data_IF_283187582290
#
_entry.id   IF_283187582290
#
_cell.length_a   1.000
_cell.length_b   1.000
_cell.length_c   1.000
_cell.angle_alpha   90.00
_cell.angle_beta   90.00
_cell.angle_gamma   90.00
#
_symmetry.space_group_name_H-M   'P 1'
#
loop_
_entity.id
_entity.type
_entity.pdbx_description
1 polymer ?
#
# COMPACT_ATOMS: atom_id res chain seq x y z
N UNK A 1 -57.88 -36.35 8.12
CA UNK A 1 -57.03 -35.15 7.46
C UNK A 1 -55.69 -34.85 8.00
N UNK A 2 -54.27 -35.06 7.52
CA UNK A 2 -53.42 -34.61 8.20
C UNK A 2 -53.12 -33.38 7.27
N UNK A 3 -52.98 -32.10 7.94
CA UNK A 3 -52.76 -30.81 7.64
C UNK A 3 -51.20 -30.99 7.51
N UNK A 4 -50.41 -30.98 6.44
CA UNK A 4 -48.95 -30.23 5.89
C UNK A 4 -48.99 -28.71 6.11
N UNK A 5 -48.47 -27.92 6.80
CA UNK A 5 -47.89 -26.66 6.66
C UNK A 5 -46.84 -26.69 6.32
N UNK A 6 -46.83 -25.87 5.28
CA UNK A 6 -45.27 -25.85 4.54
C UNK A 6 -44.92 -24.59 4.99
N UNK A 7 -43.89 -25.14 5.77
CA UNK A 7 -42.67 -24.30 6.57
C UNK A 7 -42.05 -23.89 5.40
N UNK A 8 -42.10 -22.96 4.99
CA UNK A 8 -41.14 -22.11 3.63
C UNK A 8 -40.51 -21.59 4.37
N UNK A 9 -39.36 -21.81 5.22
CA UNK A 9 -38.39 -21.36 5.26
C UNK A 9 -37.58 -20.28 4.15
N UNK A 10 -37.70 -19.22 3.99
CA UNK A 10 -37.35 -18.20 2.91
C UNK A 10 -35.56 -18.53 3.39
N UNK A 11 -34.97 -19.05 2.45
CA UNK A 11 -33.84 -18.88 2.56
C UNK A 11 -33.47 -17.74 2.21
N UNK A 12 -32.32 -16.87 3.26
CA UNK A 12 -32.01 -15.13 2.81
C UNK A 12 -31.58 -15.57 1.54
N UNK A 13 -32.18 -14.23 0.59
CA UNK A 13 -32.03 -14.29 -0.46
C UNK A 13 -30.27 -14.21 -0.70
N UNK A 14 -29.45 -15.37 -0.88
CA UNK A 14 -27.78 -15.58 -1.06
C UNK A 14 -27.90 -14.33 -2.49
N UNK A 15 -27.51 -13.26 -2.23
CA UNK A 15 -26.49 -12.20 -3.29
C UNK A 15 -25.78 -12.84 -3.70
N UNK A 16 -25.86 -13.66 -4.37
CA UNK A 16 -24.69 -14.03 -5.21
C UNK A 16 -24.69 -12.74 -6.16
N UNK A 17 -23.89 -11.68 -5.60
CA UNK A 17 -23.33 -10.42 -6.47
C UNK A 17 -22.39 -11.75 -7.54
N UNK A 18 -22.61 -11.62 -8.40
CA UNK A 18 -21.86 -12.44 -9.43
C UNK A 18 -20.67 -11.36 -10.00
N UNK A 19 -19.35 -11.58 -9.28
CA UNK A 19 -18.62 -10.80 -9.28
C UNK A 19 -18.67 -10.55 -10.94
N UNK A 20 -19.02 -8.97 -11.80
CA UNK A 20 -18.90 -8.58 -13.01
C UNK A 20 -17.22 -8.67 -13.61
N UNK A 21 -16.91 -8.90 -13.98
CA UNK A 21 -15.53 -9.21 -13.98
C UNK A 21 -14.82 -10.53 -13.88
N UNK A 22 -15.55 -11.86 -13.10
CA UNK A 22 -14.61 -12.92 -13.53
C UNK A 22 -15.88 -14.34 -14.59
N UNK A 23 -15.51 -13.44 -15.89
CA UNK A 23 -15.94 -14.33 -16.84
C UNK A 23 -15.06 -15.67 -17.11
N UNK A 24 -15.81 -16.79 -17.35
CA UNK A 24 -15.32 -17.64 -17.96
C UNK A 24 -14.01 -17.42 -19.24
N UNK A 25 -14.29 -16.43 -19.75
CA UNK A 25 -13.02 -15.87 -20.79
C UNK A 25 -12.03 -15.50 -20.62
N UNK A 26 -11.22 -15.07 -19.14
CA UNK A 26 -10.48 -14.86 -18.76
C UNK A 26 -9.54 -16.16 -18.82
N UNK A 27 -8.41 -15.85 -19.46
CA UNK A 27 -7.40 -16.59 -20.30
C UNK A 27 -5.81 -16.57 -19.33
N UNK A 28 -5.77 -16.92 -17.78
CA UNK A 28 -4.77 -16.90 -17.57
C UNK A 28 -4.83 -17.04 -15.68
N UNK A 29 -3.34 -17.07 -15.26
CA UNK A 29 -3.85 -16.97 -13.70
C UNK A 29 -3.89 -15.70 -12.98
N UNK A 30 -5.87 -16.03 -12.78
CA UNK A 30 -5.89 -14.75 -12.20
C UNK A 30 -6.18 -14.85 -10.25
N UNK A 31 -6.25 -14.25 -9.51
CA UNK A 31 -6.93 -14.21 -8.46
C UNK A 31 -7.58 -13.03 -7.71
N UNK A 32 -8.49 -13.08 -7.30
CA UNK A 32 -9.36 -11.84 -6.93
C UNK A 32 -9.37 -12.20 -5.40
N UNK A 33 -9.33 -11.08 -4.84
CA UNK A 33 -9.04 -10.77 -3.00
C UNK A 33 -9.99 -10.01 -2.63
N UNK A 34 -10.81 -10.31 -1.58
CA UNK A 34 -12.04 -9.43 -1.18
C UNK A 34 -11.87 -8.15 -0.47
N UNK A 35 -12.26 -7.16 -0.07
CA UNK A 35 -12.07 -6.26 0.92
C UNK A 35 -11.98 -6.90 1.86
N UNK A 36 -13.19 -8.11 2.50
CA UNK A 36 -12.97 -8.65 4.00
C UNK A 36 -12.05 -9.43 4.30
N UNK A 37 -11.68 -10.40 3.31
CA UNK A 37 -10.27 -10.83 3.16
C UNK A 37 -9.46 -10.40 3.38
N UNK A 38 -9.23 -8.88 2.73
CA UNK A 38 -8.09 -8.02 2.60
C UNK A 38 -7.67 -7.58 4.35
N UNK A 39 -8.93 -7.16 4.92
CA UNK A 39 -8.80 -6.81 6.62
C UNK A 39 -8.78 -7.88 7.11
N UNK A 40 -8.73 -9.30 7.06
CA UNK A 40 -8.43 -10.34 7.81
C UNK A 40 -6.94 -10.58 7.65
N UNK A 41 -6.45 -10.65 6.71
CA UNK A 41 -4.92 -10.62 6.33
C UNK A 41 -3.88 -9.84 7.34
N UNK A 42 -3.25 -10.94 7.88
CA UNK A 42 -1.87 -9.66 8.71
C UNK A 42 -0.79 -9.16 7.38
N UNK A 43 -0.75 -7.78 7.66
CA UNK A 43 -0.30 -6.98 6.84
C UNK A 43 0.87 -5.77 7.79
N UNK A 44 2.01 -6.09 7.35
CA UNK A 44 3.06 -5.34 8.27
C UNK A 44 3.00 -4.21 7.91
N UNK A 45 2.94 -3.51 6.97
CA UNK A 45 3.12 -2.10 6.33
C UNK A 45 1.94 -1.81 5.68
N UNK A 46 0.54 -2.22 6.10
CA UNK A 46 -0.46 -2.07 5.10
C UNK A 46 -0.43 -1.31 3.85
N UNK A 47 0.05 -2.86 3.11
CA UNK A 47 0.66 -2.59 1.50
C UNK A 47 0.20 -3.29 0.58
N UNK A 48 -0.17 -3.23 -0.29
CA UNK A 48 -1.06 -3.77 -1.45
C UNK A 48 0.28 -5.15 -1.96
N UNK A 49 1.24 -4.52 -1.99
CA UNK A 49 2.56 -6.11 -1.73
C UNK A 49 2.21 -6.81 -0.70
N UNK A 50 2.25 -6.87 0.40
CA UNK A 50 1.58 -7.50 1.67
C UNK A 50 0.66 -8.43 1.53
N UNK A 51 -0.41 -7.50 0.64
CA UNK A 51 -1.55 -8.84 0.32
C UNK A 51 -1.34 -9.21 -0.83
N UNK A 52 -0.36 -8.90 -1.82
CA UNK A 52 0.17 -9.73 -2.75
C UNK A 52 1.12 -11.08 -2.85
N UNK A 53 1.55 -10.88 -1.55
CA UNK A 53 2.47 -11.95 -1.02
C UNK A 53 1.76 -13.44 -0.71
N UNK A 54 -0.04 -13.22 -0.43
CA UNK A 54 -0.12 -14.17 -0.61
C UNK A 54 -0.43 -15.46 -2.13
N UNK A 55 -0.62 -14.61 -2.84
CA UNK A 55 -0.32 -15.29 -4.53
C UNK A 55 1.09 -15.88 -4.22
N UNK A 56 1.51 -17.29 -4.55
CA UNK A 56 2.60 -17.96 -4.63
C UNK A 56 3.47 -17.49 -5.81
N UNK A 57 3.26 -16.78 -6.93
CA UNK A 57 3.60 -16.62 -7.88
C UNK A 57 4.35 -15.09 -7.98
N UNK A 58 3.78 -14.23 -6.54
CA UNK A 58 4.28 -13.22 -6.43
C UNK A 58 5.45 -13.00 -5.32
N UNK A 59 6.85 -12.74 -5.95
CA UNK A 59 7.56 -12.32 -4.70
C UNK A 59 7.53 -10.80 -4.48
N UNK A 60 7.91 -10.55 -2.66
CA UNK A 60 8.01 -9.14 -2.44
C UNK A 60 9.31 -8.98 -1.92
N UNK A 61 9.98 -7.78 -2.36
CA UNK A 61 11.10 -7.56 -1.55
C UNK A 61 10.77 -6.64 -0.61
N UNK A 62 11.85 -6.27 0.01
CA UNK A 62 11.68 -5.58 1.63
C UNK A 62 11.52 -4.36 1.24
N UNK A 63 11.55 -3.31 -0.28
CA UNK A 63 11.53 -2.06 -0.85
C UNK A 63 9.93 -2.51 -1.44
N UNK A 64 9.44 -3.23 -1.13
CA UNK A 64 7.37 -3.55 -1.68
C UNK A 64 7.72 -4.00 -2.69
N UNK A 65 8.89 -4.25 -3.82
CA UNK A 65 8.66 -4.27 -4.92
C UNK A 65 8.22 -5.69 -5.39
N UNK A 66 7.11 -5.85 -6.24
CA UNK A 66 6.74 -6.98 -6.55
C UNK A 66 7.21 -7.53 -7.67
N UNK A 67 7.31 -8.64 -7.98
CA UNK A 67 8.24 -9.83 -9.05
C UNK A 67 6.76 -10.93 -9.07
N UNK A 68 6.22 -10.71 -10.64
CA UNK A 68 5.21 -12.03 -11.28
C UNK A 68 6.37 -12.87 -11.95
N UNK A 69 5.64 -14.27 -11.21
CA UNK A 69 6.50 -15.33 -11.73
C UNK A 69 7.95 -14.89 -12.63
N UNK A 70 9.01 -14.56 -11.78
CA UNK A 70 9.91 -13.70 -12.02
C UNK A 70 10.43 -12.62 -13.01
N UNK A 71 9.09 -12.47 -13.42
CA UNK A 71 9.62 -10.78 -13.83
C UNK A 71 10.07 -9.74 -13.61
N UNK A 72 10.65 -8.58 -14.08
CA UNK A 72 11.17 -7.32 -13.14
C UNK A 72 9.87 -6.22 -12.79
N UNK A 73 10.04 -5.99 -11.81
CA UNK A 73 8.99 -4.97 -11.35
C UNK A 73 8.16 -3.69 -11.84
N UNK A 74 9.27 -3.49 -13.10
CA UNK A 74 9.12 -2.64 -14.19
C UNK A 74 8.24 -2.85 -14.92
N UNK A 75 8.28 -4.14 -15.26
CA UNK A 75 7.20 -4.57 -15.80
C UNK A 75 5.92 -4.84 -16.01
N UNK A 76 4.93 -4.48 -14.80
CA UNK A 76 4.06 -4.72 -14.03
C UNK A 76 2.74 -3.68 -14.35
N UNK A 77 2.09 -3.79 -13.97
CA UNK A 77 0.83 -2.86 -13.98
C UNK A 77 0.30 -2.83 -12.74
N UNK A 78 -0.04 -1.31 -12.04
CA UNK A 78 -0.24 -1.45 -10.96
C UNK A 78 -1.66 -0.15 -11.72
N UNK A 79 -2.32 -0.85 -11.36
CA UNK A 79 -3.95 0.08 -11.30
C UNK A 79 -5.00 0.11 -10.36
N UNK A 80 -5.43 1.47 -10.85
CA UNK A 80 -7.08 1.72 -9.62
C UNK A 80 -7.89 2.06 -10.42
N UNK A 81 -9.10 0.83 -10.73
CA UNK A 81 -10.20 0.76 -11.13
C UNK A 81 -9.38 0.85 -12.55
N UNK A 82 -8.95 0.06 -13.24
CA UNK A 82 -8.41 -0.09 -14.33
C UNK A 82 -7.46 1.09 -14.89
N UNK A 83 -7.45 1.99 -13.82
CA UNK A 83 -6.29 3.41 -14.25
C UNK A 83 -4.96 3.11 -13.84
N UNK A 84 -4.00 3.26 -14.90
CA UNK A 84 -2.24 2.70 -14.71
C UNK A 84 -1.97 3.93 -13.26
N UNK A 85 -1.51 3.26 -12.51
CA UNK A 85 -0.57 3.96 -11.21
C UNK A 85 0.73 3.85 -11.24
N UNK A 86 1.45 3.56 -12.72
CA UNK A 86 2.78 2.96 -12.25
C UNK A 86 3.52 4.18 -12.31
N UNK A 87 5.13 4.66 -12.01
CA UNK A 87 5.66 5.24 -11.36
C UNK A 87 6.56 5.42 -13.14
N UNK A 88 5.95 6.13 -13.96
CA UNK A 88 6.30 6.73 -15.35
C UNK A 88 7.54 6.75 -15.56
N UNK A 89 8.33 7.33 -13.86
CA UNK A 89 10.11 7.82 -14.53
C UNK A 89 10.98 6.99 -14.26
N UNK A 90 10.25 5.80 -13.47
CA UNK A 90 11.32 4.98 -12.27
C UNK A 90 12.08 4.99 -11.58
N UNK A 91 11.75 6.05 -10.95
CA UNK A 91 12.15 6.40 -9.74
C UNK A 91 12.52 5.78 -8.32
N UNK A 92 11.04 4.77 -8.61
CA UNK A 92 10.56 4.25 -7.06
C UNK A 92 11.39 2.92 -7.43
N UNK A 93 11.67 2.50 -6.02
CA UNK A 93 11.98 0.81 -6.00
C UNK A 93 10.72 0.16 -6.36
N UNK A 94 9.51 0.23 -6.00
CA UNK A 94 8.50 -0.47 -5.77
C UNK A 94 7.46 -0.09 -6.99
N UNK A 95 8.25 0.71 -8.21
CA UNK A 95 7.44 0.91 -8.87
C UNK A 95 5.98 1.87 -9.44
N UNK A 96 5.58 2.04 -7.98
CA UNK A 96 4.14 2.90 -7.85
C UNK A 96 4.83 4.54 -7.20
N UNK A 97 3.55 5.31 -7.94
CA UNK A 97 3.61 6.55 -7.43
C UNK A 97 3.69 6.73 -5.66
N UNK A 98 4.80 7.64 -5.22
CA UNK A 98 4.33 7.58 -3.97
C UNK A 98 5.63 6.85 -2.88
N UNK A 99 6.38 6.01 -3.92
CA UNK A 99 6.95 4.88 -3.25
C UNK A 99 8.70 5.18 -2.77
N UNK A 100 8.90 6.77 -3.17
CA UNK A 100 10.07 7.34 -2.78
C UNK A 100 10.38 7.68 -1.32
N UNK A 101 8.76 8.44 -1.24
CA UNK A 101 8.47 8.88 0.22
C UNK A 101 8.29 7.77 1.38
N UNK A 102 7.86 6.12 0.97
CA UNK A 102 7.60 5.03 1.25
C UNK A 102 5.69 4.86 1.65
N UNK A 103 5.69 5.82 0.97
CA UNK A 103 4.18 5.97 1.06
C UNK A 103 3.23 5.62 -0.56
N UNK A 104 1.82 4.69 -0.52
CA UNK A 104 1.35 4.35 -1.29
C UNK A 104 0.52 5.33 -2.30
N UNK A 105 -0.03 4.83 -3.41
CA UNK A 105 -0.66 5.87 -4.52
C UNK A 105 -2.10 5.87 -3.76
N UNK A 106 -2.58 4.70 -2.59
CA UNK A 106 -3.83 4.63 -2.41
C UNK A 106 -3.61 4.06 -1.09
N UNK A 107 -4.95 4.68 0.12
CA UNK A 107 -5.09 3.63 1.40
C UNK A 107 -5.81 2.29 0.63
N UNK A 108 -5.56 1.40 1.94
CA UNK A 108 -5.80 0.15 1.82
C UNK A 108 -7.22 0.00 2.24
N UNK A 109 -7.60 1.00 2.58
CA UNK A 109 -8.95 0.96 3.45
C UNK A 109 -9.76 1.41 2.23
N UNK A 110 -9.64 1.92 1.18
CA UNK A 110 -10.55 2.18 0.13
C UNK A 110 -10.54 1.18 -1.17
N UNK A 111 -9.81 0.01 -0.64
CA UNK A 111 -9.71 -1.17 -1.68
C UNK A 111 -11.13 -2.18 -1.14
N UNK A 112 -12.24 -2.21 -2.19
CA UNK A 112 -13.56 -3.29 -1.99
C UNK A 112 -12.69 -4.84 -2.73
N UNK A 113 -11.85 -4.29 -3.44
CA UNK A 113 -11.61 -5.85 -3.94
C UNK A 113 -9.77 -5.73 -4.99
N UNK A 114 -8.82 -6.47 -4.44
CA UNK A 114 -7.50 -6.61 -4.94
C UNK A 114 -7.44 -7.65 -6.14
N UNK A 115 -7.51 -7.58 -7.44
CA UNK A 115 -7.46 -8.75 -8.95
C UNK A 115 -5.88 -8.57 -8.95
N UNK A 116 -5.28 -9.80 -8.68
CA UNK A 116 -3.89 -9.82 -9.06
C UNK A 116 -3.59 -10.65 -10.60
N UNK A 117 -3.36 -10.43 -11.70
CA UNK A 117 -3.58 -11.25 -12.57
C UNK A 117 -2.10 -11.42 -13.24
N UNK A 118 -1.65 -12.89 -13.50
CA UNK A 118 -0.03 -13.02 -13.88
C UNK A 118 -0.20 -13.79 -15.67
N UNK A 119 0.48 -12.84 -16.19
CA UNK A 119 0.64 -12.73 -17.57
C UNK A 119 -0.65 -13.49 -18.28
N UNK A 120 -1.79 -12.25 -18.00
CA UNK A 120 -3.29 -12.30 -18.74
C UNK A 120 -3.31 -12.11 -20.25
N UNK A 121 -3.62 -13.21 -21.17
CA UNK A 121 -3.92 -12.89 -21.93
C UNK A 121 -5.21 -12.29 -22.80
N UNK A 122 -5.36 -11.10 -21.81
CA UNK A 122 -6.70 -10.56 -22.23
C UNK A 122 -6.03 -8.99 -23.50
N UNK A 123 -6.49 -8.70 -24.85
CA UNK A 123 -6.56 -7.66 -25.20
C UNK A 123 -6.81 -6.48 -24.98
N UNK A 124 -7.20 -6.72 -23.57
CA UNK A 124 -8.12 -5.36 -23.20
C UNK A 124 -7.46 -4.73 -22.39
N UNK A 125 -6.16 -5.45 -21.57
CA UNK A 125 -5.21 -5.27 -21.14
C UNK A 125 -3.88 -5.12 -21.80
N UNK A 126 -3.22 -3.55 -21.81
CA UNK A 126 -1.90 -3.77 -22.21
C UNK A 126 -0.92 -2.72 -21.44
N UNK A 127 0.03 -2.75 -21.38
CA UNK A 127 1.47 -1.44 -21.21
C UNK A 127 1.88 -2.33 -20.08
N UNK A 128 2.29 -3.49 -20.01
CA UNK A 128 2.85 -4.85 -19.84
C UNK A 128 3.13 -5.93 -19.63
N UNK A 129 3.86 -6.92 -19.42
CA UNK A 129 4.73 -8.05 -19.65
C UNK A 129 4.75 -8.76 -18.52
N UNK A 130 4.21 -8.52 -17.22
CA UNK A 130 4.65 -9.16 -16.18
C UNK A 130 3.07 -9.47 -15.70
N UNK A 131 2.79 -9.38 -14.73
CA UNK A 131 2.02 -9.24 -13.94
C UNK A 131 1.00 -7.93 -13.86
N UNK A 132 -0.21 -7.89 -13.49
CA UNK A 132 -1.01 -6.76 -13.23
C UNK A 132 -1.93 -6.93 -11.50
N UNK A 133 -1.79 -5.59 -10.99
CA UNK A 133 -2.65 -5.52 -9.97
C UNK A 133 -3.42 -4.35 -10.18
N UNK A 134 -4.77 -5.13 -10.04
CA UNK A 134 -5.65 -4.14 -10.05
C UNK A 134 -6.75 -3.87 -8.88
N UNK A 135 -6.45 -2.56 -8.29
CA UNK A 135 -6.92 -2.01 -7.10
C UNK A 135 -8.41 -1.67 -7.03
N UNK A 136 -9.68 -2.38 -6.69
CA UNK A 136 -11.03 -1.91 -7.35
C UNK A 136 -11.45 -1.17 -5.83
N UNK A 137 -12.12 0.43 -5.61
CA UNK A 137 -12.54 1.12 -5.05
C UNK A 137 -13.79 1.14 -4.44
N UNK A 138 -13.67 1.45 -3.46
CA UNK A 138 -14.94 1.02 -2.57
C UNK A 138 -15.88 2.28 -3.34
N UNK A 139 -17.29 1.67 -3.41
CA UNK A 139 -18.58 2.70 -3.27
C UNK A 139 -19.18 3.75 -2.59
N UNK A 140 -19.88 3.71 -2.59
CA UNK A 140 -21.41 4.18 -1.67
C UNK A 140 -22.40 2.97 -2.20
N UNK A 141 -22.87 3.44 -0.99
CA UNK A 141 -24.35 2.35 -0.91
C UNK A 141 -25.71 2.76 -0.47
N UNK A 142 -26.97 2.49 -0.05
CA UNK A 142 -27.69 2.96 0.35
C UNK A 142 -27.66 3.23 2.08
N UNK A 143 -26.90 2.72 2.62
CA UNK A 143 -26.50 2.65 3.67
C UNK A 143 -25.59 3.53 4.03
N UNK A 144 -25.71 4.39 4.90
CA UNK A 144 -24.18 5.08 5.72
C UNK A 144 -23.25 4.08 6.29
N UNK A 145 -22.23 4.05 5.99
CA UNK A 145 -20.46 3.73 6.41
C UNK A 145 -19.89 4.57 6.58
N UNK A 146 -19.26 3.82 7.48
CA UNK A 146 -17.92 5.06 7.51
C UNK A 146 -17.22 3.97 8.68
N UNK A 147 -15.90 4.09 9.02
CA UNK A 147 -14.67 3.59 9.74
C UNK A 147 -13.82 4.73 9.73
N UNK A 148 -13.05 4.91 10.68
CA UNK A 148 -11.99 5.28 11.35
C UNK A 148 -10.56 4.38 11.86
N UNK A 149 -9.71 4.98 11.61
CA UNK A 149 -8.57 3.58 11.99
C UNK A 149 -7.14 4.22 11.96
N UNK A 150 -6.15 3.96 12.77
CA UNK A 150 -5.24 4.74 12.77
C UNK A 150 -3.85 3.25 13.24
N UNK A 151 -2.96 3.38 12.59
CA UNK A 151 -1.53 2.46 12.51
C UNK A 151 -0.33 3.04 13.10
N UNK A 152 -0.01 2.52 13.97
CA UNK A 152 1.20 3.31 15.12
C UNK A 152 1.99 1.80 14.96
N UNK A 153 3.32 2.66 14.34
CA UNK A 153 4.86 1.94 14.55
C UNK A 153 5.99 2.84 15.16
N UNK A 154 7.02 2.11 16.24
CA UNK A 154 8.23 2.60 16.37
C UNK A 154 9.07 1.80 16.72
N UNK A 155 10.29 1.80 16.84
CA UNK A 155 11.39 1.33 17.14
C UNK A 155 11.33 0.73 18.11
N UNK A 156 10.90 1.05 19.09
CA UNK A 156 10.62 0.33 20.81
C UNK A 156 9.49 -0.96 20.40
N UNK A 157 8.21 -0.97 19.69
CA UNK A 157 7.46 -1.66 19.24
C UNK A 157 8.09 -2.84 18.60
N UNK A 158 9.25 -2.76 17.25
CA UNK A 158 9.39 -3.62 16.50
C UNK A 158 10.73 -4.75 17.02
N UNK A 159 11.34 -4.43 18.70
CA UNK A 159 12.04 -5.63 19.30
C UNK A 159 13.18 -5.40 18.69
N UNK A 160 14.30 -5.87 19.48
CA UNK A 160 16.00 -6.46 19.03
C UNK A 160 16.08 -6.72 17.58
N UNK A 161 16.80 -6.24 16.83
CA UNK A 161 16.85 -6.64 15.55
C UNK A 161 18.22 -8.19 16.11
N UNK A 162 17.66 -8.74 15.06
CA UNK A 162 18.39 -10.42 14.75
C UNK A 162 19.89 -10.04 14.79
N UNK A 163 20.63 -10.49 16.23
CA UNK A 163 22.21 -11.20 16.15
C UNK A 163 22.46 -11.50 14.69
N UNK A 164 23.58 -11.17 14.21
CA UNK A 164 24.47 -10.87 13.18
C UNK A 164 25.13 -12.39 13.27
N UNK A 165 25.30 -12.91 12.34
CA UNK A 165 26.37 -14.23 12.79
C UNK A 165 27.54 -14.39 13.19
N UNK A 166 27.93 -12.91 13.03
CA UNK A 166 29.71 -11.98 13.25
C UNK A 166 29.87 -11.98 14.88
N UNK A 167 28.74 -12.19 15.53
CA UNK A 167 28.56 -11.75 17.21
C UNK A 167 29.00 -10.49 17.59
N UNK A 168 28.36 -9.83 16.68
CA UNK A 168 28.69 -7.89 17.13
C UNK A 168 26.95 -7.84 17.39
N UNK A 169 27.08 -7.12 18.38
CA UNK A 169 25.99 -6.73 19.53
C UNK A 169 24.93 -6.22 18.10
N UNK A 170 23.42 -6.38 18.56
CA UNK A 170 22.19 -6.42 17.75
C UNK A 170 22.10 -4.66 17.72
N UNK A 171 22.28 -3.85 16.56
CA UNK A 171 21.92 -2.51 16.13
C UNK A 171 20.91 -2.36 16.83
N UNK A 172 20.26 -1.66 17.53
CA UNK A 172 18.88 -1.17 17.46
C UNK A 172 17.96 -1.03 16.46
N UNK A 173 17.37 -1.37 16.05
CA UNK A 173 16.64 -0.36 14.87
C UNK A 173 16.31 1.23 15.09
N UNK A 174 17.31 1.89 14.37
CA UNK A 174 17.27 3.44 14.61
C UNK A 174 15.92 4.02 15.01
N UNK A 175 16.30 5.04 15.19
CA UNK A 175 14.85 5.75 15.91
C UNK A 175 13.48 6.10 14.77
N UNK A 176 12.98 4.82 14.55
CA UNK A 176 12.24 4.96 13.30
C UNK A 176 10.49 4.96 14.63
N UNK A 177 9.35 6.39 13.33
CA UNK A 177 8.04 6.19 14.06
C UNK A 177 7.57 6.48 12.62
N UNK A 178 6.20 5.49 12.18
CA UNK A 178 5.54 5.36 11.40
C UNK A 178 4.11 5.53 12.03
N UNK A 179 3.16 6.41 11.39
CA UNK A 179 2.20 6.99 12.20
C UNK A 179 1.11 7.34 11.40
N UNK A 180 -0.10 6.39 10.69
CA UNK A 180 -1.07 6.78 9.89
C UNK A 180 -1.92 6.60 10.62
N UNK A 181 -3.34 7.93 10.02
CA UNK A 181 -4.52 7.21 10.40
C UNK A 181 -5.28 8.03 9.33
N UNK A 182 -6.54 7.66 9.58
CA UNK A 182 -7.46 8.14 8.39
C UNK A 182 -9.03 7.96 8.81
N UNK A 183 -10.09 8.12 8.51
CA UNK A 183 -11.20 7.97 7.96
C UNK A 183 -11.90 7.75 7.02
N UNK A 184 -13.01 6.57 6.64
CA UNK A 184 -13.93 6.86 5.42
C UNK A 184 -15.15 6.85 5.91
N UNK A 185 -16.12 7.16 4.72
CA UNK A 185 -17.56 7.74 4.95
C UNK A 185 -17.86 8.02 3.64
N UNK A 186 -19.04 6.40 3.37
CA UNK A 186 -20.00 6.38 2.17
C UNK A 186 -21.26 5.94 2.46
N UNK A 187 -21.88 6.73 1.96
CA UNK A 187 -23.34 6.78 1.35
C UNK A 187 -24.36 7.19 0.92
N UNK A 188 -25.24 7.16 0.43
CA UNK A 188 -26.40 7.62 -0.29
C UNK A 188 -26.56 9.12 -0.26
N UNK A 189 -26.43 10.01 -1.35
CA UNK A 189 -26.99 11.12 -1.24
C UNK A 189 -28.35 11.19 -2.12
N UNK A 190 -28.57 10.70 -3.14
CA UNK A 190 -30.42 10.57 -3.06
C UNK A 190 -30.11 8.64 -3.74
N UNK A 191 -30.75 8.28 -2.42
CA UNK A 191 -31.10 6.75 -2.07
C UNK A 191 -31.93 6.55 -3.90
N UNK A 192 -30.99 5.04 -4.09
CA UNK A 192 -30.95 4.14 -5.16
C UNK A 192 -30.53 5.07 -6.55
N UNK A 193 -30.06 6.04 -6.63
CA UNK A 193 -29.38 6.81 -7.23
C UNK A 193 -28.18 7.43 -7.69
N UNK A 194 -27.47 8.29 -6.58
CA UNK A 194 -26.35 8.52 -6.17
C UNK A 194 -26.09 8.52 -4.84
N UNK A 195 -24.79 7.83 -5.17
CA UNK A 195 -23.76 7.48 -3.97
C UNK A 195 -22.29 8.27 -3.90
N UNK A 196 -22.01 8.26 -2.71
CA UNK A 196 -20.61 9.12 -2.70
C UNK A 196 -19.77 8.12 -1.85
N UNK A 197 -18.31 8.08 -1.99
CA UNK A 197 -17.75 7.45 -0.89
C UNK A 197 -16.02 8.55 -0.92
N UNK A 198 -16.15 8.53 0.24
CA UNK A 198 -14.41 9.30 0.99
C UNK A 198 -13.77 8.87 1.75
N UNK A 199 -12.63 9.28 1.25
CA UNK A 199 -11.45 8.52 1.92
C UNK A 199 -10.64 9.55 2.48
N UNK A 200 -9.92 10.08 3.66
CA UNK A 200 -9.35 10.83 4.07
C UNK A 200 -7.80 10.35 5.06
N UNK A 201 -6.98 9.86 4.48
CA UNK A 201 -5.52 9.59 5.11
C UNK A 201 -4.33 10.09 5.39
N UNK A 202 -3.98 10.32 6.41
CA UNK A 202 -2.57 11.29 6.52
C UNK A 202 -1.37 10.27 7.14
N UNK A 203 -0.35 9.77 6.48
CA UNK A 203 0.97 9.35 6.57
C UNK A 203 1.65 9.87 7.18
N UNK A 204 2.74 9.71 8.30
CA UNK A 204 3.86 10.78 8.52
C UNK A 204 4.83 9.34 9.22
N UNK A 205 6.44 9.38 8.66
CA UNK A 205 7.16 8.31 8.75
C UNK A 205 8.24 9.24 8.84
N UNK A 206 8.74 8.81 9.87
CA UNK A 206 10.46 9.44 10.10
C UNK A 206 11.09 8.50 10.67
N UNK A 207 12.56 8.06 9.67
CA UNK A 207 13.07 6.91 9.86
C UNK A 207 15.03 8.03 10.26
N UNK A 208 15.95 7.25 11.17
CA UNK A 208 16.84 7.38 11.15
C UNK A 208 17.91 7.31 10.42
N UNK A 209 18.16 8.18 9.37
CA UNK A 209 19.41 7.61 8.10
C UNK A 209 20.45 6.77 8.62
N UNK A 210 20.30 5.43 7.73
CA UNK A 210 21.68 4.76 7.82
C UNK A 210 22.98 5.61 8.49
N UNK A 211 23.12 6.62 7.57
CA UNK A 211 24.54 7.37 7.74
C UNK A 211 24.60 8.55 8.13
N UNK A 212 23.62 8.48 9.46
CA UNK A 212 23.52 9.99 10.30
C UNK A 212 24.93 10.04 10.80
N UNK A 213 25.19 11.56 11.02
CA UNK A 213 26.46 11.67 12.15
C UNK A 213 25.93 11.47 13.44
N UNK A 214 24.86 11.10 13.80
CA UNK A 214 24.75 10.87 15.46
C UNK A 214 24.80 9.46 15.47
N UNK A 215 24.65 8.66 14.87
CA UNK A 215 24.98 7.22 15.09
C UNK A 215 26.54 6.86 14.65
N UNK A 216 26.91 7.33 14.69
CA UNK A 216 28.59 7.01 14.41
C UNK A 216 28.77 6.28 12.85
N UNK A 217 27.87 6.12 12.00
CA UNK A 217 28.24 5.44 11.14
C UNK A 217 28.75 6.74 9.50
N UNK A 218 28.56 7.40 10.10
CA UNK A 218 29.44 8.89 9.38
C UNK A 218 30.62 9.25 9.50
N UNK A 219 31.72 9.27 8.48
CA UNK A 219 33.04 9.73 8.21
C UNK A 219 33.46 10.97 8.84
N UNK A 220 32.13 11.89 8.95
CA UNK A 220 32.27 13.42 8.60
C UNK A 220 31.69 13.45 10.38
N UNK A 221 33.43 14.22 10.99
CA UNK A 221 32.50 15.01 12.31
C UNK A 221 31.05 15.87 12.50
N UNK A 222 30.24 15.56 13.63
CA UNK A 222 29.22 16.17 13.43
C UNK A 222 29.84 18.14 13.58
N UNK A 223 30.71 18.19 14.46
CA UNK A 223 31.46 19.54 13.97
C UNK A 223 31.41 20.02 13.35
N UNK A 224 32.42 19.10 12.10
CA UNK A 224 33.10 19.44 11.06
C UNK A 224 31.56 19.98 9.84
N UNK A 225 30.44 18.92 10.20
CA UNK A 225 29.02 18.94 9.08
C UNK A 225 28.34 20.43 9.24
N UNK A 226 28.28 20.70 11.28
CA UNK A 226 28.11 22.03 11.33
C UNK A 226 28.69 23.20 10.80
N UNK A 227 29.93 23.29 11.21
CA UNK A 227 30.91 23.80 10.29
C UNK A 227 30.51 24.04 8.69
N UNK A 228 30.47 22.97 8.34
CA UNK A 228 30.14 23.89 6.37
C UNK A 228 28.45 23.97 6.41
N UNK A 229 28.00 23.22 7.29
CA UNK A 229 26.44 23.76 7.14
C UNK A 229 26.21 25.24 7.40
N UNK A 230 26.63 26.17 8.49
CA UNK A 230 26.73 27.49 9.07
C UNK A 230 27.30 28.50 7.86
N UNK A 231 28.71 27.74 6.90
CA UNK A 231 29.32 28.55 5.86
C UNK A 231 28.25 28.65 4.59
N UNK A 232 27.47 26.97 4.64
CA UNK A 232 26.87 27.21 3.07
C UNK A 232 25.72 28.27 3.76
N UNK A 233 25.30 28.97 4.84
CA UNK A 233 24.24 29.30 5.21
C UNK A 233 24.40 30.95 5.41
N UNK A 234 26.17 31.34 5.62
CA UNK A 234 26.33 32.22 4.87
C UNK A 234 26.24 32.68 3.59
N UNK A 235 26.98 31.72 3.36
CA UNK A 235 27.22 32.10 1.61
C UNK A 235 25.51 32.61 0.63
N UNK A 236 24.36 31.97 1.80
CA UNK A 236 23.43 31.88 1.03
C UNK A 236 22.40 33.26 1.33
N UNK A 237 23.12 33.95 2.29
CA UNK A 237 22.73 34.89 2.92
C UNK A 237 22.98 36.33 2.17
N UNK A 238 24.35 35.68 1.75
CA UNK A 238 24.98 37.20 0.91
C UNK A 238 24.05 36.59 -0.14
N UNK A 239 23.54 36.14 -0.83
CA UNK A 239 23.03 35.72 -1.81
C UNK A 239 21.48 36.25 -1.93
N UNK A 240 21.12 36.89 -0.65
CA UNK A 240 19.45 36.90 -0.30
C UNK A 240 18.97 35.49 -0.50
N UNK A 241 19.09 34.24 -0.51
CA UNK A 241 18.38 33.28 -0.24
C UNK A 241 18.16 32.82 1.24
N UNK A 242 16.99 32.34 1.91
CA UNK A 242 16.75 31.74 2.93
C UNK A 242 16.85 30.76 2.84
N UNK A 243 17.90 30.28 3.38
CA UNK A 243 18.35 28.97 2.93
C UNK A 243 17.90 28.25 4.99
N UNK A 244 16.99 27.53 4.68
CA UNK A 244 15.94 27.01 6.13
C UNK A 244 16.68 25.06 5.59
N UNK A 245 17.76 25.20 6.05
CA UNK A 245 18.35 23.87 5.91
C UNK A 245 18.15 23.21 7.16
N UNK A 246 17.86 22.00 7.13
CA UNK A 246 16.86 20.58 7.65
C UNK A 246 18.05 20.55 9.25
#
# INVERSE_FOLDING_TARGET
SVWLNEDAKMLGEVNVIGMAGLSASRTGAAETISGDRIRELPSINHSVADIARINPFVKVTEGGAMYFAGSNNRYNAIQIDGAMSNDVFGLTRNGTNGGQAGTQAFSMETIDQLQISIAPFDVRQSGFTGGSVNAITKSGTNDFHGSVYSYFQNGNLVGDRYVRHDGKDSSDYGDMTDYTWGATLGGPIVKDKLFFFANYERASKEFDNAYSTNNGMSKVDFTEAQAILNEVKAMAAKQGINYQGV
#
